data_IF_803914600373
#
_entry.id   IF_803914600373
#
_cell.length_a   1.000
_cell.length_b   1.000
_cell.length_c   1.000
_cell.angle_alpha   90.00
_cell.angle_beta   90.00
_cell.angle_gamma   90.00
#
_symmetry.space_group_name_H-M   'P 1'
#
loop_
_entity.id
_entity.type
_entity.pdbx_description
1 polymer ?
#
# COMPACT_ATOMS: atom_id res chain seq x y z
N UNK A 1 -21.58 16.82 23.63
CA UNK A 1 -21.19 15.64 24.20
C UNK A 1 -19.87 14.71 23.30
N UNK A 2 -18.93 15.47 23.09
CA UNK A 2 -17.56 14.76 22.73
C UNK A 2 -17.14 14.81 20.84
N UNK A 3 -16.95 16.22 20.82
CA UNK A 3 -16.87 16.32 18.95
C UNK A 3 -15.47 15.51 18.69
N UNK A 4 -14.45 15.26 19.54
CA UNK A 4 -13.33 14.49 19.09
C UNK A 4 -13.77 12.49 18.63
N UNK A 5 -15.25 12.30 19.22
CA UNK A 5 -15.62 10.79 19.02
C UNK A 5 -15.98 11.10 17.54
N UNK A 6 -16.76 11.97 16.84
CA UNK A 6 -17.01 12.62 15.69
C UNK A 6 -16.15 12.58 14.49
N UNK A 7 -15.11 13.12 15.22
CA UNK A 7 -14.13 13.05 14.19
C UNK A 7 -13.29 11.64 13.50
N UNK A 8 -13.47 10.82 14.97
CA UNK A 8 -12.73 9.56 14.71
C UNK A 8 -13.73 8.68 13.88
N UNK A 9 -15.29 9.03 14.58
CA UNK A 9 -16.41 7.79 13.15
C UNK A 9 -16.47 8.64 12.24
N UNK A 10 -16.58 9.68 12.01
CA UNK A 10 -16.28 9.93 10.44
C UNK A 10 -14.77 9.36 9.89
N UNK A 11 -13.80 9.72 10.46
CA UNK A 11 -12.51 9.05 9.68
C UNK A 11 -12.52 7.50 9.69
N UNK A 12 -13.04 6.97 10.51
CA UNK A 12 -12.93 5.36 10.13
C UNK A 12 -14.43 5.30 9.18
N UNK A 13 -15.25 5.28 8.93
CA UNK A 13 -16.36 5.26 8.69
C UNK A 13 -17.05 6.26 7.28
N UNK A 14 -17.14 7.49 7.41
CA UNK A 14 -17.68 8.22 6.32
C UNK A 14 -16.19 8.75 5.50
N UNK A 15 -14.81 8.92 5.64
CA UNK A 15 -13.74 8.84 5.41
C UNK A 15 -12.95 8.35 5.04
N UNK A 16 -13.29 6.99 5.17
CA UNK A 16 -12.09 5.92 4.87
C UNK A 16 -11.99 5.59 3.38
N UNK A 17 -10.66 5.41 2.77
CA UNK A 17 -10.86 5.29 1.20
C UNK A 17 -11.66 4.13 1.08
N UNK A 18 -10.92 2.83 1.73
CA UNK A 18 -11.50 1.71 1.03
C UNK A 18 -12.70 0.99 1.22
N UNK A 19 -13.36 2.06 2.40
CA UNK A 19 -14.97 1.90 2.84
C UNK A 19 -16.05 2.76 1.57
N UNK A 20 -15.44 4.29 1.45
CA UNK A 20 -15.82 4.77 0.27
C UNK A 20 -15.71 5.00 -1.03
N UNK A 21 -14.52 5.34 -1.01
CA UNK A 21 -13.72 5.31 -2.74
C UNK A 21 -13.74 3.75 -3.03
N UNK A 22 -14.29 3.08 -2.77
CA UNK A 22 -13.55 1.29 -2.84
C UNK A 22 -12.24 1.51 -3.49
N UNK A 23 -11.34 1.89 -3.17
CA UNK A 23 -10.19 2.22 -3.40
C UNK A 23 -8.94 0.64 -2.68
N UNK A 24 -8.05 0.21 -3.41
CA UNK A 24 -7.46 -1.03 -2.48
C UNK A 24 -8.17 -1.96 -2.08
N UNK A 25 -9.18 -2.18 -2.99
CA UNK A 25 -10.60 -3.66 -2.92
C UNK A 25 -9.23 -5.03 -2.61
N UNK A 26 -8.46 -5.04 -4.12
CA UNK A 26 -7.50 -6.44 -4.07
C UNK A 26 -7.25 -6.51 -3.29
N UNK A 27 -6.17 -5.55 -2.29
CA UNK A 27 -5.33 -6.51 -1.05
C UNK A 27 -5.84 -6.04 0.10
N UNK A 28 -7.16 -5.83 0.14
CA UNK A 28 -7.62 -5.56 1.67
C UNK A 28 -8.19 -6.59 1.57
N UNK A 29 -9.05 -7.15 0.67
CA UNK A 29 -10.42 -8.51 0.74
C UNK A 29 -9.28 -9.89 0.44
N UNK A 30 -8.02 -9.42 0.23
CA UNK A 30 -7.46 -10.80 0.15
C UNK A 30 -6.82 -11.29 1.33
N UNK A 31 -7.11 -10.17 2.40
CA UNK A 31 -5.91 -9.86 3.61
C UNK A 31 -6.75 -10.41 5.04
N UNK A 32 -7.97 -10.39 4.23
CA UNK A 32 -8.97 -10.28 5.58
C UNK A 32 -9.22 -12.02 6.37
N UNK A 33 -8.74 -13.19 5.87
CA UNK A 33 -8.15 -14.26 6.33
C UNK A 33 -7.40 -14.14 7.23
N UNK A 34 -6.92 -13.94 7.89
CA UNK A 34 -6.24 -13.56 8.71
C UNK A 34 -5.31 -12.25 8.98
N UNK A 35 -5.65 -11.71 10.65
CA UNK A 35 -5.51 -10.63 10.77
C UNK A 35 -3.38 -10.37 10.91
N UNK A 36 -3.06 -11.34 10.90
CA UNK A 36 -1.26 -11.85 10.95
C UNK A 36 -0.84 -10.79 9.10
N UNK A 37 -1.43 -11.19 8.50
CA UNK A 37 -1.50 -10.97 6.90
C UNK A 37 -1.95 -9.90 6.89
N UNK A 38 -3.11 -9.41 7.00
CA UNK A 38 -3.41 -7.58 6.87
C UNK A 38 -1.99 -6.50 7.46
N UNK A 39 -2.04 -7.05 8.96
CA UNK A 39 -0.63 -6.14 9.12
C UNK A 39 0.50 -6.33 8.64
N UNK A 40 0.73 -7.66 8.39
CA UNK A 40 2.12 -6.89 7.35
C UNK A 40 1.91 -6.49 6.10
N UNK A 41 0.62 -6.35 5.44
CA UNK A 41 0.42 -5.95 4.05
C UNK A 41 0.21 -4.49 4.01
N UNK A 42 -0.27 -3.79 5.44
CA UNK A 42 -0.38 -2.94 5.98
C UNK A 42 1.20 -1.88 5.73
N UNK A 43 1.73 -2.82 6.63
CA UNK A 43 3.28 -2.36 7.03
C UNK A 43 4.29 -1.97 5.55
N UNK A 44 4.22 -3.09 4.62
CA UNK A 44 4.93 -3.16 3.33
C UNK A 44 4.30 -2.39 2.73
N UNK A 45 3.17 -1.96 2.46
CA UNK A 45 2.73 -1.16 1.87
C UNK A 45 2.82 0.21 2.26
N UNK A 46 2.64 0.70 3.50
CA UNK A 46 3.09 2.16 3.95
C UNK A 46 4.57 1.94 3.69
N UNK A 47 5.47 1.08 3.97
CA UNK A 47 7.09 1.51 3.72
C UNK A 47 7.18 1.45 2.59
N UNK A 48 6.70 0.91 1.50
CA UNK A 48 7.26 1.33 0.26
C UNK A 48 6.44 2.73 -0.83
N UNK A 49 5.36 2.82 -0.02
CA UNK A 49 4.73 3.93 -0.20
C UNK A 49 5.57 5.66 0.55
N UNK A 50 5.95 5.50 1.26
CA UNK A 50 6.56 6.48 2.00
C UNK A 50 7.98 6.74 0.79
N UNK A 51 8.79 5.50 0.99
CA UNK A 51 9.49 5.15 0.39
C UNK A 51 9.74 6.25 -1.51
N UNK A 52 8.59 5.60 -2.14
CA UNK A 52 8.35 5.90 -3.79
C UNK A 52 7.98 7.05 -3.50
N UNK A 53 7.08 8.01 -2.61
CA UNK A 53 6.30 9.06 -2.52
C UNK A 53 7.86 10.22 -2.29
N UNK A 54 8.99 9.56 -1.40
CA UNK A 54 10.38 10.37 -1.65
C UNK A 54 10.82 10.75 -2.78
N UNK A 55 11.41 9.52 -3.34
CA UNK A 55 12.10 9.26 -4.64
C UNK A 55 11.01 9.73 -5.71
N UNK A 56 9.76 9.65 -5.52
CA UNK A 56 8.84 10.46 -6.94
C UNK A 56 8.66 12.04 -6.53
N UNK A 57 9.03 12.93 -5.43
CA UNK A 57 8.90 14.38 -4.84
C UNK A 57 10.29 14.52 -5.58
N UNK A 58 11.46 13.74 -5.84
CA UNK A 58 13.19 14.20 -6.51
C UNK A 58 13.04 14.11 -8.14
N UNK A 59 12.27 13.19 -8.56
CA UNK A 59 12.05 12.90 -9.93
C UNK A 59 10.87 14.33 -10.90
N UNK A 60 9.78 14.49 -9.68
CA UNK A 60 9.23 15.05 -10.27
C UNK A 60 9.55 15.83 -11.74
N UNK A 61 10.58 17.16 -11.43
CA UNK A 61 11.37 17.55 -12.14
C UNK A 61 11.46 17.39 -13.46
N UNK A 62 12.18 16.27 -13.45
CA UNK A 62 13.03 15.13 -14.42
C UNK A 62 11.59 14.30 -15.70
N UNK A 63 10.43 14.30 -15.20
CA UNK A 63 9.44 13.56 -15.53
C UNK A 63 8.17 14.34 -16.49
N UNK A 64 8.21 14.43 -17.91
CA UNK A 64 7.28 14.78 -18.82
C UNK A 64 6.17 14.21 -18.62
N UNK A 65 4.76 15.32 -18.29
CA UNK A 65 3.54 15.46 -17.92
C UNK A 65 2.62 13.97 -18.85
N UNK A 66 3.09 13.86 -19.91
CA UNK A 66 2.52 12.76 -20.78
C UNK A 66 2.91 11.16 -20.18
N UNK A 67 3.73 10.97 -19.73
CA UNK A 67 4.37 9.92 -19.51
C UNK A 67 4.34 9.79 -17.54
N UNK A 68 3.52 10.46 -16.78
CA UNK A 68 3.98 10.63 -15.26
C UNK A 68 3.15 9.51 -14.60
N UNK A 69 2.05 9.03 -14.94
CA UNK A 69 1.27 7.94 -14.31
C UNK A 69 2.37 6.52 -14.43
N UNK A 70 2.77 6.18 -15.92
CA UNK A 70 2.92 4.77 -16.01
C UNK A 70 4.94 5.34 -15.37
N UNK A 71 5.38 6.67 -14.79
CA UNK A 71 6.38 6.43 -14.58
C UNK A 71 6.31 6.24 -12.95
N UNK A 72 5.24 7.03 -12.83
CA UNK A 72 5.07 6.69 -10.80
C UNK A 72 4.97 5.12 -10.75
N UNK A 73 4.60 4.36 -11.47
CA UNK A 73 3.69 2.48 -11.68
C UNK A 73 5.20 2.18 -11.59
N UNK A 74 5.70 2.28 -12.03
CA UNK A 74 7.36 1.66 -12.33
C UNK A 74 8.20 1.40 -11.38
N UNK A 75 8.30 3.21 -10.62
CA UNK A 75 9.10 3.66 -9.36
C UNK A 75 8.53 2.57 -7.88
N UNK A 76 7.21 2.45 -8.59
CA UNK A 76 6.50 1.77 -6.91
C UNK A 76 6.89 0.06 -7.30
N UNK A 77 6.75 -0.17 -8.87
CA UNK A 77 6.75 -1.51 -8.73
C UNK A 77 8.35 -2.35 -8.34
N UNK A 78 9.49 -1.04 -8.71
CA UNK A 78 10.30 -1.34 -8.38
C UNK A 78 10.90 -1.88 -6.86
N UNK A 79 10.26 -0.93 -6.18
CA UNK A 79 10.50 -1.24 -4.52
C UNK A 79 9.30 -2.20 -4.25
N UNK A 80 8.33 -2.31 -4.73
CA UNK A 80 7.64 -3.78 -4.51
C UNK A 80 8.41 -4.98 -4.28
N UNK A 81 8.72 -5.25 -5.45
CA UNK A 81 9.97 -6.13 -5.85
C UNK A 81 10.87 -6.53 -4.80
N UNK A 82 11.95 -5.32 -4.30
CA UNK A 82 12.47 -5.48 -3.39
C UNK A 82 12.02 -5.87 -1.97
N UNK A 83 10.61 -5.43 -1.49
CA UNK A 83 10.50 -5.87 -0.77
C UNK A 83 9.80 -7.38 -0.30
N UNK A 84 9.82 -8.15 -1.66
CA UNK A 84 9.32 -8.92 -2.12
C UNK A 84 10.26 -10.32 -1.91
N UNK A 85 11.28 -9.63 -2.58
CA UNK A 85 12.50 -10.78 -2.50
C UNK A 85 13.14 -10.83 -0.56
N UNK A 86 13.00 -9.29 -0.12
CA UNK A 86 13.09 -9.82 1.73
C UNK A 86 12.09 -10.31 2.03
N UNK A 87 10.78 -10.45 1.69
CA UNK A 87 9.56 -11.48 3.13
C UNK A 87 10.26 -12.89 2.29
N UNK A 88 10.73 -13.05 1.07
CA UNK A 88 11.19 -14.58 0.94
C UNK A 88 12.14 -14.75 1.22
N UNK A 89 13.06 -13.73 1.93
CA UNK A 89 13.91 -13.94 2.69
C UNK A 89 13.56 -14.65 3.95
N UNK A 90 12.56 -13.58 4.55
CA UNK A 90 13.06 -13.59 6.61
C UNK A 90 11.52 -14.15 6.74
N UNK A 91 10.46 -14.63 5.56
CA UNK A 91 9.25 -15.32 6.30
C UNK A 91 8.13 -16.06 5.10
N UNK A 92 8.97 -16.97 4.94
CA UNK A 92 8.64 -18.06 3.88
C UNK A 92 7.12 -18.49 4.07
N UNK A 93 6.48 -18.61 5.11
CA UNK A 93 4.85 -18.62 5.35
C UNK A 93 4.11 -17.59 5.12
N UNK A 94 4.53 -16.10 5.11
CA UNK A 94 3.73 -15.01 4.37
C UNK A 94 4.36 -15.39 2.84
N UNK A 95 4.87 -15.36 2.52
CA UNK A 95 5.56 -15.67 0.79
C UNK A 95 4.29 -16.66 0.14
N UNK A 96 4.35 -17.66 0.57
CA UNK A 96 3.21 -18.66 0.33
C UNK A 96 2.04 -18.58 0.28
N UNK A 97 1.80 -17.42 1.18
CA UNK A 97 0.06 -17.27 1.26
C UNK A 97 -0.33 -15.45 0.22
N UNK A 98 1.05 -14.67 0.15
CA UNK A 98 1.38 -13.18 -0.21
C UNK A 98 1.55 -13.46 -1.53
N UNK A 99 2.05 -14.43 -1.93
CA UNK A 99 3.25 -14.15 -3.25
C UNK A 99 2.27 -14.22 -4.61
N UNK A 100 0.86 -14.72 -4.40
CA UNK A 100 -0.13 -14.88 -5.70
C UNK A 100 -0.50 -13.26 -5.95
N UNK A 101 -0.53 -12.48 -4.86
CA UNK A 101 -1.27 -10.72 -4.95
C UNK A 101 0.34 -10.13 -4.86
N UNK A 102 1.62 -10.38 -5.17
CA UNK A 102 2.85 -9.69 -5.13
C UNK A 102 3.53 -10.30 -6.91
N UNK A 103 3.37 -10.01 -7.60
CA UNK A 103 3.92 -10.27 -8.89
C UNK A 103 5.15 -9.56 -9.24
#
# INVERSE_FOLDING_TARGET
>A
MNNNLKVIVNGLIKENPTFVLLLGMCPTLATTSSAINGMSMGLATMFVLICSNTVISALKNLIPDMVRIPAFIVVIAAFVTVVEMVMNAYVPALASSLGIFIP
#
